data_IF_147625550755
#
_entry.id   IF_147625550755
#
_cell.length_a   1.000
_cell.length_b   1.000
_cell.length_c   1.000
_cell.angle_alpha   90.00
_cell.angle_beta   90.00
_cell.angle_gamma   90.00
#
_symmetry.space_group_name_H-M   'P 1'
#
loop_
_entity.id
_entity.type
_entity.pdbx_description
1 polymer ?
#
# COMPACT_ATOMS: atom_id res chain seq x y z
N UNK A 1 27.04 14.07 6.81
CA UNK A 1 26.74 14.18 5.22
C UNK A 1 26.18 15.04 4.95
N UNK A 2 26.01 16.14 3.97
CA UNK A 2 25.43 17.34 3.59
C UNK A 2 24.80 17.35 1.91
N UNK A 3 24.09 16.62 1.71
CA UNK A 3 23.75 16.66 0.30
C UNK A 3 22.41 17.35 0.19
N UNK A 4 21.83 17.89 1.09
CA UNK A 4 20.35 18.35 0.59
C UNK A 4 19.41 17.68 0.44
N UNK A 5 19.69 16.16 0.05
CA UNK A 5 18.74 15.25 -0.59
C UNK A 5 17.31 15.28 0.54
N UNK A 6 16.09 15.11 0.27
CA UNK A 6 15.19 15.28 0.62
C UNK A 6 14.15 13.86 0.41
N UNK A 7 14.31 13.79 -1.07
CA UNK A 7 13.72 12.47 -1.97
C UNK A 7 14.29 12.73 -3.04
N UNK A 8 14.24 10.72 -3.68
CA UNK A 8 15.16 10.10 -4.65
C UNK A 8 13.58 9.41 -5.88
N UNK A 9 13.64 9.77 -6.64
CA UNK A 9 12.64 9.04 -7.93
C UNK A 9 13.90 8.07 -8.56
N UNK A 10 13.50 6.59 -8.78
CA UNK A 10 14.04 5.82 -9.09
C UNK A 10 12.82 4.72 -9.92
N UNK A 11 12.22 5.28 -10.75
CA UNK A 11 10.96 4.54 -11.29
C UNK A 11 11.32 2.89 -11.59
N UNK A 12 12.47 2.58 -12.28
CA UNK A 12 13.23 1.82 -12.89
C UNK A 12 13.41 0.33 -11.76
N UNK A 13 13.93 1.04 -10.33
CA UNK A 13 14.42 0.44 -9.12
C UNK A 13 13.22 -0.38 -8.45
N UNK A 14 13.80 -1.44 -7.89
CA UNK A 14 12.98 -1.97 -6.76
C UNK A 14 12.22 -0.90 -5.75
N UNK A 15 12.78 0.11 -5.21
CA UNK A 15 11.89 0.74 -4.46
C UNK A 15 11.99 2.15 -5.55
N UNK A 16 10.58 2.41 -6.27
CA UNK A 16 10.68 3.42 -7.25
C UNK A 16 10.81 4.81 -6.12
N UNK A 17 10.17 5.13 -4.83
CA UNK A 17 10.56 6.21 -4.65
C UNK A 17 11.24 5.78 -3.32
N UNK A 18 11.87 7.09 -3.20
CA UNK A 18 12.70 6.93 -1.30
C UNK A 18 12.86 8.89 -1.03
N UNK A 19 12.06 8.87 0.41
CA UNK A 19 11.69 10.53 1.18
C UNK A 19 11.68 10.03 2.36
N UNK A 20 12.48 11.45 3.06
CA UNK A 20 12.34 11.48 4.36
C UNK A 20 10.52 11.46 4.81
N UNK A 21 10.43 10.65 6.11
CA UNK A 21 9.23 10.74 6.71
C UNK A 21 8.72 12.11 6.98
N UNK A 22 7.55 12.18 6.66
CA UNK A 22 6.87 13.37 7.13
C UNK A 22 7.49 13.76 8.78
N UNK A 23 7.26 15.05 8.55
CA UNK A 23 7.91 15.57 9.93
C UNK A 23 6.63 15.59 11.18
N UNK A 24 6.60 14.61 11.60
CA UNK A 24 5.11 14.41 13.24
C UNK A 24 5.61 14.39 14.41
N UNK A 25 5.08 15.06 15.05
CA UNK A 25 4.92 15.13 16.84
C UNK A 25 4.04 14.14 16.94
N UNK A 26 4.54 13.46 18.09
CA UNK A 26 3.21 12.47 18.17
C UNK A 26 3.09 12.04 19.87
N UNK A 27 2.60 12.68 20.81
CA UNK A 27 2.91 12.24 22.36
C UNK A 27 4.48 12.62 22.60
N UNK A 28 4.87 11.64 22.53
CA UNK A 28 6.97 11.86 23.17
C UNK A 28 7.53 11.52 22.05
N UNK A 29 6.66 11.28 20.88
CA UNK A 29 7.61 11.37 19.90
C UNK A 29 7.91 12.19 19.00
N UNK A 30 9.34 12.97 18.65
CA UNK A 30 9.40 14.27 18.37
C UNK A 30 10.09 13.82 16.93
N UNK A 31 10.15 14.43 15.92
CA UNK A 31 10.83 13.79 14.78
C UNK A 31 12.10 14.81 14.42
N UNK A 32 12.87 13.92 14.36
CA UNK A 32 14.43 14.45 13.91
C UNK A 32 14.79 15.85 13.40
N UNK A 33 15.08 16.99 14.10
CA UNK A 33 15.50 18.19 13.72
C UNK A 33 17.09 18.65 13.52
N UNK A 34 18.06 17.65 14.15
CA UNK A 34 19.30 18.26 13.64
C UNK A 34 19.98 16.86 12.79
N UNK A 35 20.54 17.22 11.37
CA UNK A 35 21.16 15.78 10.61
C UNK A 35 21.81 14.91 11.48
N UNK A 36 22.61 15.27 12.47
CA UNK A 36 23.43 14.24 13.00
C UNK A 36 22.49 12.97 14.21
N UNK A 37 21.19 13.47 13.71
CA UNK A 37 20.35 12.84 14.77
C UNK A 37 19.52 10.96 13.57
N UNK A 38 19.67 10.39 13.68
CA UNK A 38 18.92 9.41 12.87
C UNK A 38 17.55 9.65 12.48
N UNK A 39 17.40 9.47 11.13
CA UNK A 39 16.13 9.93 10.34
C UNK A 39 15.32 8.88 9.57
N UNK A 40 14.03 8.60 10.29
CA UNK A 40 13.48 7.67 8.79
C UNK A 40 13.20 7.85 8.06
N UNK A 41 13.73 7.00 7.11
CA UNK A 41 13.42 6.86 5.32
C UNK A 41 12.10 6.20 5.35
N UNK A 42 11.18 6.43 4.53
CA UNK A 42 10.14 6.04 3.57
C UNK A 42 10.72 5.17 2.08
N UNK A 43 10.75 3.84 2.21
CA UNK A 43 10.56 3.69 1.12
C UNK A 43 9.68 2.77 0.15
N UNK A 44 9.16 3.00 -0.79
CA UNK A 44 7.90 2.46 -1.58
C UNK A 44 8.15 1.70 -2.90
N UNK A 45 7.86 0.20 -2.69
CA UNK A 45 8.18 -1.10 -3.45
C UNK A 45 6.64 -1.05 -4.28
N UNK A 46 6.28 -1.15 -5.63
CA UNK A 46 4.79 -1.70 -6.20
C UNK A 46 5.03 -2.86 -7.26
N UNK A 47 4.52 -3.99 -6.41
CA UNK A 47 4.44 -5.28 -7.05
C UNK A 47 3.65 -4.93 -8.05
N UNK A 48 3.67 -5.44 -9.18
CA UNK A 48 2.54 -5.49 -10.56
C UNK A 48 3.44 -6.39 -11.95
N UNK A 49 2.87 -6.65 -12.53
CA UNK A 49 3.69 -6.96 -14.06
C UNK A 49 2.87 -6.68 -15.27
N UNK A 50 3.52 -5.38 -15.35
CA UNK A 50 2.74 -4.85 -16.69
C UNK A 50 3.73 -5.80 -17.41
N UNK A 51 2.87 -5.47 -18.88
CA UNK A 51 3.22 -5.78 -20.20
C UNK A 51 3.53 -7.55 -20.41
N UNK A 52 2.63 -8.14 -19.13
CA UNK A 52 2.52 -9.90 -19.35
C UNK A 52 0.78 -10.14 -20.10
N UNK A 53 0.25 -8.86 -20.92
CA UNK A 53 -1.08 -9.52 -21.39
C UNK A 53 -2.15 -9.69 -20.62
N UNK A 54 -1.91 -9.44 -19.25
CA UNK A 54 -2.77 -9.47 -18.16
C UNK A 54 -3.73 -8.81 -17.50
N UNK A 55 -4.71 -8.84 -17.52
CA UNK A 55 -5.71 -7.57 -16.99
C UNK A 55 -5.54 -7.05 -15.68
N UNK A 56 -6.03 -6.17 -14.99
CA UNK A 56 -5.26 -5.46 -14.39
C UNK A 56 -5.72 -6.17 -12.89
N UNK A 57 -6.88 -7.36 -12.24
CA UNK A 57 -7.09 -8.35 -11.39
C UNK A 57 -5.95 -9.29 -11.32
N UNK A 58 -5.49 -9.61 -12.61
CA UNK A 58 -4.50 -11.14 -12.69
C UNK A 58 -3.19 -10.21 -12.73
N UNK A 59 -2.63 -9.16 -12.88
CA UNK A 59 -1.53 -8.37 -12.49
C UNK A 59 -1.62 -8.17 -11.43
N UNK A 60 -2.40 -7.54 -10.25
CA UNK A 60 -2.64 -7.81 -9.18
C UNK A 60 -2.23 -8.87 -8.14
N UNK A 61 -2.99 -10.09 -8.66
CA UNK A 61 -2.83 -11.12 -7.89
C UNK A 61 -1.35 -11.71 -8.18
N UNK A 62 -0.46 -11.56 -9.80
CA UNK A 62 0.60 -12.13 -9.60
C UNK A 62 1.65 -11.21 -9.13
N UNK A 63 1.05 -9.85 -8.82
CA UNK A 63 2.21 -9.09 -8.00
C UNK A 63 1.97 -9.14 -6.20
N UNK A 64 0.93 -9.35 -5.84
CA UNK A 64 0.66 -10.03 -4.53
C UNK A 64 1.23 -11.43 -4.08
N UNK A 65 1.13 -12.12 -5.35
CA UNK A 65 2.14 -13.49 -5.00
C UNK A 65 3.76 -13.30 -4.80
N UNK A 66 4.20 -12.44 -6.03
CA UNK A 66 5.87 -11.85 -6.04
C UNK A 66 5.94 -11.58 -4.38
N UNK A 67 5.45 -10.18 -4.06
CA UNK A 67 5.52 -9.45 -2.73
C UNK A 67 5.38 -10.59 -1.50
N UNK A 68 4.46 -11.35 -1.14
CA UNK A 68 4.38 -12.51 -0.77
C UNK A 68 5.33 -13.49 -0.10
N UNK A 69 6.06 -13.95 -1.91
CA UNK A 69 6.97 -14.73 -1.36
C UNK A 69 8.50 -13.97 -1.35
N UNK A 70 8.62 -12.57 -1.38
CA UNK A 70 9.62 -12.22 -1.59
C UNK A 70 10.01 -12.17 0.13
N UNK A 71 11.68 -12.44 0.13
CA UNK A 71 11.80 -13.21 1.25
C UNK A 71 12.18 -11.80 2.58
N UNK A 72 12.27 -11.19 3.68
CA UNK A 72 12.94 -9.85 4.10
C UNK A 72 14.26 -9.54 3.69
N UNK A 73 15.53 -10.57 3.77
CA UNK A 73 16.65 -10.25 2.82
C UNK A 73 16.62 -9.77 1.55
N UNK A 74 15.98 -10.07 0.76
CA UNK A 74 15.89 -9.32 -0.48
C UNK A 74 15.40 -7.86 -0.18
N UNK A 75 14.27 -7.48 0.61
CA UNK A 75 14.02 -6.29 0.61
C UNK A 75 15.27 -5.20 1.38
N UNK A 76 16.19 -5.76 1.83
CA UNK A 76 17.34 -5.53 2.83
C UNK A 76 18.55 -5.36 1.80
N UNK A 77 18.55 -6.17 1.52
CA UNK A 77 19.51 -6.19 0.29
C UNK A 77 19.21 -5.08 -0.84
N UNK A 78 18.64 -4.99 -1.74
CA UNK A 78 17.65 -3.94 -2.46
C UNK A 78 17.83 -2.57 -2.22
N UNK A 79 17.90 -1.94 -0.35
CA UNK A 79 17.51 -1.24 0.27
C UNK A 79 18.91 -0.39 0.21
N UNK A 80 19.85 -1.69 0.94
CA UNK A 80 21.38 -1.52 0.75
C UNK A 80 21.95 -0.67 -0.44
N UNK A 81 21.78 -1.53 -1.35
CA UNK A 81 22.53 -1.39 -3.01
C UNK A 81 21.84 0.10 -3.37
N UNK A 82 20.55 0.11 -3.12
CA UNK A 82 20.23 1.72 -3.61
C UNK A 82 20.48 2.84 -2.98
N UNK A 83 20.72 2.40 -1.39
CA UNK A 83 21.58 3.45 -0.99
C UNK A 83 22.38 3.76 -0.94
N UNK A 84 23.58 2.97 -1.41
CA UNK A 84 24.74 2.68 -1.79
C UNK A 84 25.11 3.21 -2.74
N UNK A 85 23.83 2.89 -4.14
CA UNK A 85 24.45 3.98 -4.99
C UNK A 85 23.93 5.54 -5.14
N UNK A 86 23.07 5.98 -4.25
CA UNK A 86 22.54 7.27 -4.28
C UNK A 86 23.39 8.17 -3.20
N UNK A 87 23.83 7.74 -1.91
CA UNK A 87 24.44 8.29 -0.97
C UNK A 87 25.97 7.61 -0.78
N UNK A 88 25.95 6.49 -1.51
CA UNK A 88 27.88 6.33 -0.97
C UNK A 88 28.93 6.75 -1.68
N UNK A 89 28.26 7.56 -2.61
CA UNK A 89 29.81 8.98 -3.45
C UNK A 89 29.99 9.86 -2.30
N UNK A 90 28.81 9.93 -1.04
CA UNK A 90 28.83 11.31 -0.51
C UNK A 90 29.44 10.95 0.67
N UNK A 91 29.73 9.34 1.10
CA UNK A 91 30.02 8.92 2.08
C UNK A 91 29.17 8.27 3.05
N UNK A 92 27.92 7.92 2.59
CA UNK A 92 26.66 6.57 3.21
C UNK A 92 27.72 5.72 3.66
N UNK A 93 27.46 4.65 4.63
CA UNK A 93 28.20 3.31 4.81
C UNK A 93 26.69 2.65 5.01
N UNK A 94 26.54 1.90 4.66
CA UNK A 94 25.33 0.84 5.02
C UNK A 94 25.32 0.17 5.78
N UNK A 95 26.69 -0.69 6.31
CA UNK A 95 26.86 -0.83 7.61
C UNK A 95 26.77 -0.09 8.72
N UNK A 96 27.31 1.11 8.38
CA UNK A 96 27.52 1.61 9.78
C UNK A 96 26.00 3.08 10.14
N UNK A 97 25.39 3.00 8.46
CA UNK A 97 24.40 4.17 8.92
C UNK A 97 22.92 3.64 9.18
N UNK A 98 22.66 2.45 9.01
CA UNK A 98 21.73 1.74 8.70
C UNK A 98 21.19 1.27 10.14
N UNK A 99 20.84 1.70 11.47
CA UNK A 99 20.44 1.57 12.59
C UNK A 99 19.41 0.21 12.73
N UNK A 100 18.20 0.23 11.69
CA UNK A 100 17.38 -0.70 11.61
C UNK A 100 16.22 -0.58 10.86
N UNK A 101 15.63 -1.36 10.30
CA UNK A 101 14.77 -2.24 9.13
C UNK A 101 13.61 -2.49 9.54
N UNK A 102 12.29 -2.04 8.64
CA UNK A 102 10.67 -2.83 9.18
C UNK A 102 10.51 -2.77 7.61
N UNK A 103 9.65 -3.45 7.07
CA UNK A 103 9.28 -3.62 6.04
C UNK A 103 7.79 -4.28 6.12
N UNK A 104 6.87 -3.22 5.79
CA UNK A 104 5.56 -3.39 5.72
C UNK A 104 4.73 -3.84 4.80
N UNK A 105 4.24 -4.88 4.89
CA UNK A 105 3.62 -5.48 3.30
C UNK A 105 2.10 -5.44 3.35
N UNK A 106 1.88 -4.70 2.27
CA UNK A 106 -0.02 -4.79 2.32
C UNK A 106 -0.56 -5.38 1.15
N UNK A 107 -0.45 -6.80 1.18
CA UNK A 107 -0.89 -7.69 0.30
C UNK A 107 -2.81 -7.50 -0.23
N UNK A 108 -3.75 -7.01 1.05
CA UNK A 108 -5.07 -6.54 1.15
C UNK A 108 -5.42 -5.38 1.59
N UNK A 109 -4.24 -4.38 1.25
CA UNK A 109 -4.11 -2.83 2.14
C UNK A 109 -5.19 -2.22 1.41
N UNK A 110 -5.94 -2.32 0.65
CA UNK A 110 -7.13 -1.74 -0.79
C UNK A 110 -7.85 -2.69 -1.12
N UNK A 111 -9.25 -2.34 -0.94
CA UNK A 111 -10.47 -3.19 -1.57
C UNK A 111 -10.22 -3.00 -3.14
N UNK A 112 -10.86 -4.24 -3.84
CA UNK A 112 -10.95 -3.78 -5.57
C UNK A 112 -11.51 -2.81 -5.97
N UNK A 113 -11.08 -2.10 -6.98
CA UNK A 113 -12.26 -1.36 -7.32
C UNK A 113 -12.42 -1.52 -8.78
N UNK A 114 -13.57 -1.49 -9.28
CA UNK A 114 -13.73 -2.32 -11.11
C UNK A 114 -13.01 -1.36 -11.80
N UNK A 115 -12.80 -2.03 -12.81
CA UNK A 115 -12.08 -1.12 -13.98
C UNK A 115 -13.01 -1.38 -15.46
N UNK A 116 -13.27 -0.28 -15.61
CA UNK A 116 -14.52 -0.57 -17.15
C UNK A 116 -13.56 -1.26 -18.38
N UNK A 117 -12.09 -1.15 -18.13
CA UNK A 117 -11.41 -2.17 -19.36
C UNK A 117 -11.96 -3.38 -19.63
N UNK A 118 -11.35 -4.01 -17.98
CA UNK A 118 -11.57 -5.13 -18.35
C UNK A 118 -12.96 -6.34 -17.60
N UNK A 119 -13.48 -4.99 -16.63
CA UNK A 119 -14.18 -6.03 -15.67
C UNK A 119 -15.71 -5.76 -16.04
N UNK A 120 -16.74 -6.61 -16.25
CA UNK A 120 -18.02 -6.71 -16.67
C UNK A 120 -18.64 -5.26 -16.52
N UNK A 121 -19.01 -4.49 -18.04
CA UNK A 121 -19.73 -3.09 -17.77
C UNK A 121 -21.25 -2.89 -16.25
N UNK A 122 -21.52 -3.80 -16.14
CA UNK A 122 -22.78 -3.90 -15.59
C UNK A 122 -22.09 -3.79 -14.01
N UNK A 123 -20.53 -4.09 -13.53
CA UNK A 123 -19.97 -4.35 -12.38
C UNK A 123 -19.79 -2.90 -11.77
N UNK A 124 -19.02 -2.12 -13.49
CA UNK A 124 -18.06 -1.13 -13.38
C UNK A 124 -18.81 0.72 -13.59
N UNK A 125 -19.82 0.33 -14.58
CA UNK A 125 -20.45 1.72 -14.68
C UNK A 125 -21.93 1.19 -13.92
N UNK A 126 -22.88 0.62 -13.05
CA UNK A 126 -23.34 0.46 -12.25
C UNK A 126 -24.06 0.44 -10.74
N UNK A 127 -24.66 0.58 -10.46
CA UNK A 127 -24.76 -0.39 -8.59
C UNK A 127 -26.01 -1.47 -8.62
N UNK A 128 -25.96 -1.98 -10.00
CA UNK A 128 -26.93 -3.51 -9.63
C UNK A 128 -26.44 -4.32 -8.62
N UNK A 129 -27.38 -5.07 -8.21
CA UNK A 129 -26.92 -6.31 -6.81
C UNK A 129 -26.12 -7.78 -7.28
N UNK A 130 -26.16 -7.51 -8.67
CA UNK A 130 -24.98 -8.35 -9.21
C UNK A 130 -23.63 -8.25 -8.95
N UNK A 131 -23.08 -7.14 -8.64
CA UNK A 131 -21.92 -6.73 -7.98
C UNK A 131 -21.35 -7.65 -7.02
N UNK A 132 -20.22 -8.42 -7.05
CA UNK A 132 -19.46 -8.92 -6.38
C UNK A 132 -19.34 -8.60 -4.98
N UNK A 133 -19.03 -7.30 -4.62
CA UNK A 133 -19.06 -6.57 -3.39
C UNK A 133 -20.81 -6.84 -2.52
N UNK A 134 -21.79 -6.32 -3.92
CA UNK A 134 -23.41 -6.61 -2.97
C UNK A 134 -23.80 -7.65 -2.69
N UNK A 135 -23.20 -8.82 -3.75
CA UNK A 135 -23.68 -10.31 -3.33
C UNK A 135 -23.11 -10.61 -1.85
N UNK A 136 -21.92 -10.63 -1.90
CA UNK A 136 -21.11 -10.70 -0.80
C UNK A 136 -21.26 -10.00 0.56
N UNK A 137 -22.19 -8.75 0.37
CA UNK A 137 -22.26 -8.24 1.62
C UNK A 137 -23.60 -8.36 2.53
N UNK A 138 -24.91 -9.22 1.54
CA UNK A 138 -25.79 -9.83 2.09
C UNK A 138 -26.07 -10.43 3.59
N UNK A 139 -26.59 -10.04 4.03
CA UNK A 139 -27.22 -10.59 5.53
C UNK A 139 -27.41 -12.11 5.09
N UNK A 140 -26.53 -12.53 6.83
CA UNK A 140 -26.74 -14.25 7.36
C UNK A 140 -27.90 -13.95 8.52
N UNK A 141 -29.06 -14.12 8.83
CA UNK A 141 -29.85 -13.87 9.70
C UNK A 141 -29.34 -12.48 10.21
N UNK A 142 -29.12 -12.63 11.77
CA UNK A 142 -28.49 -11.38 12.51
C UNK A 142 -27.01 -11.30 12.56
N UNK A 143 -26.44 -11.13 11.32
CA UNK A 143 -25.03 -10.97 10.73
C UNK A 143 -25.01 -9.79 9.51
N UNK A 144 -24.62 -8.87 9.80
CA UNK A 144 -24.50 -7.96 8.50
C UNK A 144 -22.81 -7.87 8.20
N UNK A 145 -21.98 -7.51 7.27
CA UNK A 145 -21.21 -7.82 6.78
C UNK A 145 -20.96 -6.01 6.10
N UNK A 146 -19.77 -5.16 6.82
CA UNK A 146 -19.51 -3.73 6.63
C UNK A 146 -18.27 -3.71 6.75
N UNK A 147 -17.50 -3.34 5.82
CA UNK A 147 -15.91 -2.39 5.22
C UNK A 147 -15.70 -2.15 4.19
N UNK A 148 -14.87 -1.48 4.00
CA UNK A 148 -14.34 -0.73 2.28
C UNK A 148 -14.81 -2.13 1.42
N UNK A 149 -14.63 -3.18 1.24
CA UNK A 149 -14.65 -4.35 0.36
C UNK A 149 -16.12 -4.51 0.13
N UNK A 150 -17.39 -4.48 0.97
CA UNK A 150 -18.68 -4.19 1.32
C UNK A 150 -19.16 -3.42 -0.35
N UNK A 151 -18.48 -2.11 -0.36
CA UNK A 151 -18.18 -1.07 -1.36
C UNK A 151 -17.65 -1.14 -2.98
N UNK A 152 -16.77 -2.41 -2.98
CA UNK A 152 -15.34 -2.27 -3.86
C UNK A 152 -14.79 -0.58 -3.54
N UNK A 153 -14.42 -0.39 -2.61
CA UNK A 153 -13.82 1.13 -2.79
C UNK A 153 -12.93 1.65 -1.75
N UNK A 154 -11.50 1.42 -1.85
CA UNK A 154 -10.43 1.74 -1.30
C UNK A 154 -10.79 2.77 -0.26
N UNK A 155 -11.46 3.82 0.07
CA UNK A 155 -11.82 4.43 0.74
C UNK A 155 -12.32 4.93 2.07
N UNK A 156 -12.03 5.65 3.24
CA UNK A 156 -12.58 5.27 4.28
C UNK A 156 -14.39 5.64 4.73
N UNK A 157 -14.75 6.72 3.60
CA UNK A 157 -16.10 6.95 3.79
C UNK A 157 -16.65 5.84 3.02
N UNK A 158 -16.59 4.90 2.24
CA UNK A 158 -17.10 3.71 1.91
C UNK A 158 -17.09 2.89 2.92
N UNK A 159 -16.33 2.92 4.09
CA UNK A 159 -16.31 1.97 5.00
C UNK A 159 -17.09 2.88 6.04
N UNK A 160 -17.66 3.62 6.08
CA UNK A 160 -18.12 4.79 7.23
C UNK A 160 -19.29 3.95 6.90
N UNK A 161 -19.69 4.27 5.65
CA UNK A 161 -21.10 4.01 4.68
C UNK A 161 -21.46 2.82 5.06
N UNK A 162 -20.59 1.92 4.69
CA UNK A 162 -21.16 -0.11 5.01
C UNK A 162 -21.41 -0.16 6.37
N UNK A 163 -20.67 0.45 6.70
CA UNK A 163 -20.82 0.35 8.50
C UNK A 163 -22.67 0.68 9.25
N UNK A 164 -22.83 2.46 7.94
CA UNK A 164 -24.12 3.01 8.60
C UNK A 164 -25.15 1.94 8.04
N UNK A 165 -25.33 1.39 6.82
CA UNK A 165 -25.68 0.60 6.34
C UNK A 165 -26.06 -0.86 6.67
N UNK A 166 -25.36 -1.45 7.37
CA UNK A 166 -25.24 -2.90 7.97
C UNK A 166 -26.18 -2.65 9.27
N UNK A 167 -25.69 -1.73 10.09
CA UNK A 167 -26.46 -1.35 11.41
C UNK A 167 -27.99 -1.24 11.12
N UNK A 168 -28.11 -0.26 10.03
CA UNK A 168 -29.65 0.34 9.33
C UNK A 168 -29.74 -1.17 9.22
N UNK A 169 -29.44 -2.19 8.69
CA UNK A 169 -30.37 -3.41 8.43
C UNK A 169 -30.60 -4.24 9.30
N UNK A 170 -29.73 -4.17 10.04
CA UNK A 170 -29.76 -5.35 11.61
C UNK A 170 -30.93 -4.21 12.27
N UNK A 171 -31.24 -3.42 12.16
CA UNK A 171 -32.35 -2.65 13.00
C UNK A 171 -33.23 -2.63 12.25
N UNK A 172 -33.36 -2.72 11.46
CA UNK A 172 -34.77 -3.04 10.60
C UNK A 172 -35.52 -4.39 10.35
N UNK A 173 -34.60 -5.24 10.60
CA UNK A 173 -34.85 -7.15 10.35
C UNK A 173 -35.85 -7.49 11.57
#
# INVERSE_FOLDING_TARGET
MDTGISSVSAPTSFYSSIGLQASVTMGDYQAPRNPEEPIVLRFSAYFDVPGQNLNRREQHLAGRKEMLATSFDTFEEKLRDQMMRVLGPAGFDDERDIVGLTVNRWPHGYSYSYNPMDDPEEWAYTSSDARPCVVGRQQVGRIAIANADAAASPHTDAAINEAYRAVSELLNT
#
